data_IF_066470884865
#
_entry.id   IF_066470884865
#
_cell.length_a   1.000
_cell.length_b   1.000
_cell.length_c   1.000
_cell.angle_alpha   90.00
_cell.angle_beta   90.00
_cell.angle_gamma   90.00
#
_symmetry.space_group_name_H-M   'P 1'
#
loop_
_entity.id
_entity.type
_entity.pdbx_description
1 polymer ?
#
# COMPACT_ATOMS: atom_id res chain seq x y z
N UNK A 1 3.17 -23.07 -3.24
CA UNK A 1 2.29 -22.55 -3.93
C UNK A 1 3.03 -21.13 -3.57
N UNK A 2 3.55 -19.96 -4.68
CA UNK A 2 4.29 -19.05 -4.65
C UNK A 2 3.28 -17.74 -3.58
N UNK A 3 3.37 -17.48 -2.82
CA UNK A 3 2.25 -16.11 -2.08
C UNK A 3 2.60 -14.75 -3.10
N UNK A 4 2.02 -13.78 -3.14
CA UNK A 4 1.64 -12.69 -3.28
C UNK A 4 1.42 -12.04 -2.73
N UNK A 5 2.11 -10.01 -2.12
CA UNK A 5 1.59 -9.52 -1.65
C UNK A 5 2.12 -7.82 -1.97
N UNK A 6 2.14 -7.26 -1.21
CA UNK A 6 2.43 -5.79 -1.62
C UNK A 6 3.57 -5.52 -0.67
N UNK A 7 4.38 -4.74 -1.09
CA UNK A 7 5.46 -3.69 -0.29
C UNK A 7 4.79 -2.47 -0.21
N UNK A 8 4.92 -1.84 0.71
CA UNK A 8 4.35 -0.92 0.78
C UNK A 8 5.89 0.23 1.51
N UNK A 9 6.31 1.57 0.46
CA UNK A 9 7.55 2.33 0.78
C UNK A 9 6.75 3.35 1.43
N UNK A 10 6.27 3.92 2.73
CA UNK A 10 5.85 4.96 3.14
C UNK A 10 7.10 6.01 3.22
N UNK A 11 8.08 6.19 3.06
CA UNK A 11 9.16 6.87 3.24
C UNK A 11 8.53 8.37 2.50
N UNK A 12 7.78 8.42 0.97
CA UNK A 12 7.50 9.40 0.27
C UNK A 12 6.22 9.20 0.09
N UNK A 13 5.20 8.39 1.16
CA UNK A 13 3.71 8.32 0.56
C UNK A 13 3.10 9.81 1.17
N UNK A 14 2.60 10.92 0.12
CA UNK A 14 2.15 12.11 0.52
C UNK A 14 0.66 11.97 0.72
N UNK A 15 0.35 10.84 1.21
CA UNK A 15 -1.10 10.86 1.67
C UNK A 15 -2.51 11.37 0.70
N UNK A 16 -1.69 11.41 -0.66
CA UNK A 16 -2.78 11.96 -1.81
C UNK A 16 -4.17 11.29 -1.89
N UNK A 17 -4.32 9.96 -1.17
CA UNK A 17 -5.37 8.98 -1.08
C UNK A 17 -5.69 8.15 -2.71
N UNK A 18 -5.24 8.60 -3.76
CA UNK A 18 -5.34 8.10 -4.94
C UNK A 18 -5.18 6.44 -4.49
N UNK A 19 -4.71 5.44 -4.04
CA UNK A 19 -4.45 4.22 -4.02
C UNK A 19 -6.10 3.81 -3.29
N UNK A 20 -6.89 4.52 -2.42
CA UNK A 20 -8.09 4.49 -1.94
C UNK A 20 -9.52 4.50 -2.97
N UNK A 21 -9.48 5.79 -3.77
CA UNK A 21 -10.29 5.93 -4.67
C UNK A 21 -10.14 5.24 -5.96
N UNK A 22 -8.81 4.42 -6.37
CA UNK A 22 -8.72 3.43 -7.13
C UNK A 22 -9.28 2.65 -6.76
N UNK A 23 -9.28 1.36 -5.72
CA UNK A 23 -9.55 0.77 -5.30
C UNK A 23 -11.31 0.70 -4.87
N UNK A 24 -11.61 1.75 -4.33
CA UNK A 24 -13.22 1.49 -4.88
C UNK A 24 -13.85 2.37 -5.93
N UNK A 25 -13.16 2.58 -6.34
CA UNK A 25 -13.72 2.37 -7.93
C UNK A 25 -13.33 0.81 -9.29
N UNK A 26 -12.64 0.85 -8.94
CA UNK A 26 -12.80 -0.81 -9.43
C UNK A 26 -13.14 -1.84 -8.68
N UNK A 27 -13.36 -2.00 -7.39
CA UNK A 27 -14.28 -2.81 -6.93
C UNK A 27 -15.76 -2.39 -6.67
N UNK A 28 -16.10 -1.22 -7.10
CA UNK A 28 -17.72 -0.64 -6.83
C UNK A 28 -17.88 -0.62 -5.52
N UNK A 29 -16.67 -0.57 -4.90
CA UNK A 29 -17.02 -0.27 -3.08
C UNK A 29 -18.33 0.89 -2.47
N UNK A 30 -18.85 0.37 -1.77
CA UNK A 30 -19.67 1.52 -1.01
C UNK A 30 -18.55 2.58 -0.58
N UNK A 31 -19.20 3.71 -0.53
CA UNK A 31 -18.67 5.08 -0.30
C UNK A 31 -17.95 4.66 1.67
N UNK A 32 -16.82 5.49 1.70
CA UNK A 32 -16.04 4.77 2.98
C UNK A 32 -15.40 3.56 3.04
N UNK A 33 -15.85 2.40 2.13
CA UNK A 33 -15.10 1.06 2.21
C UNK A 33 -13.86 1.29 0.43
N UNK A 34 -12.73 0.66 1.50
CA UNK A 34 -11.71 0.32 1.01
C UNK A 34 -11.19 -0.70 0.99
N UNK A 35 -9.76 -1.41 -0.17
CA UNK A 35 -9.22 -2.65 0.51
C UNK A 35 -7.98 -2.11 0.50
N UNK A 36 -7.90 -0.63 0.74
CA UNK A 36 -6.53 0.13 1.63
C UNK A 36 -6.74 1.27 1.82
N UNK A 37 -6.07 1.83 2.97
CA UNK A 37 -6.46 2.87 3.62
C UNK A 37 -5.15 3.80 4.14
N UNK A 38 -4.89 4.92 3.80
CA UNK A 38 -3.76 5.62 4.27
C UNK A 38 -4.29 6.22 5.29
N UNK A 39 -3.35 5.47 6.07
CA UNK A 39 -3.45 6.08 7.73
C UNK A 39 -2.15 7.14 8.05
N UNK A 40 -2.86 8.69 8.74
CA UNK A 40 -1.75 9.27 9.30
C UNK A 40 -1.07 9.40 10.60
N UNK A 41 0.25 8.87 10.57
CA UNK A 41 0.90 8.57 11.71
C UNK A 41 1.43 9.83 12.42
N UNK A 42 1.07 11.04 12.65
CA UNK A 42 1.62 12.21 13.45
C UNK A 42 0.63 13.12 13.35
N UNK A 43 0.98 14.23 13.70
CA UNK A 43 2.17 14.60 13.59
C UNK A 43 2.18 14.50 15.69
N UNK A 44 3.58 14.30 15.92
CA UNK A 44 3.70 14.17 17.12
C UNK A 44 5.61 14.41 17.59
N UNK A 45 6.37 15.04 17.95
CA UNK A 45 7.79 15.48 18.22
C UNK A 45 8.51 14.53 19.02
N UNK A 46 9.15 13.82 19.00
CA UNK A 46 10.20 12.70 19.22
C UNK A 46 11.00 12.74 19.52
N UNK A 47 11.71 13.96 19.51
CA UNK A 47 13.10 14.78 19.82
C UNK A 47 13.87 15.41 19.48
N UNK A 48 14.04 16.91 19.89
CA UNK A 48 14.36 18.06 19.32
C UNK A 48 13.62 18.20 17.99
N UNK A 49 14.03 18.66 16.85
CA UNK A 49 13.67 18.99 15.16
C UNK A 49 13.27 17.56 14.96
N UNK A 50 13.17 16.35 15.41
CA UNK A 50 12.86 15.19 15.13
C UNK A 50 11.28 14.91 15.13
N UNK A 51 10.48 14.74 14.10
CA UNK A 51 8.84 14.77 14.19
C UNK A 51 8.62 13.34 13.65
N UNK A 52 7.84 12.68 14.19
CA UNK A 52 6.95 11.60 13.50
C UNK A 52 5.61 12.07 12.61
N UNK A 53 6.06 12.59 11.43
CA UNK A 53 4.78 13.07 10.27
C UNK A 53 4.80 11.75 9.33
N UNK A 54 4.10 11.20 9.50
CA UNK A 54 4.07 9.77 7.74
C UNK A 54 2.58 9.35 7.36
N UNK A 55 2.50 9.30 6.29
CA UNK A 55 1.13 8.48 5.46
C UNK A 55 1.57 7.27 5.39
N UNK A 56 0.85 6.48 5.79
CA UNK A 56 1.19 4.66 5.34
C UNK A 56 -0.30 4.50 4.83
N UNK A 57 0.07 3.79 3.80
CA UNK A 57 -1.04 2.68 3.23
C UNK A 57 -1.00 1.28 3.65
N UNK A 58 -2.61 1.00 4.51
CA UNK A 58 -2.71 -0.23 5.21
C UNK A 58 -3.88 -0.99 4.51
N UNK A 59 -3.79 -2.11 4.69
CA UNK A 59 -4.96 -2.98 3.66
C UNK A 59 -5.64 -3.35 5.35
N UNK A 60 -6.85 -3.55 3.78
CA UNK A 60 -8.35 -4.31 4.59
C UNK A 60 -7.96 -5.68 4.24
N UNK A 61 -9.13 -6.19 4.90
CA UNK A 61 -9.96 -7.58 4.60
C UNK A 61 -10.70 -7.59 3.52
N UNK A 62 -11.12 -6.30 2.61
CA UNK A 62 -11.35 -6.47 1.59
C UNK A 62 -10.47 -6.29 0.63
N UNK A 63 -9.06 -6.36 0.76
CA UNK A 63 -8.68 -6.84 0.12
C UNK A 63 -8.39 -8.02 -0.79
N UNK A 64 -8.21 -7.93 -2.23
CA UNK A 64 -8.65 -9.27 -2.85
C UNK A 64 -6.62 -9.35 -3.61
N UNK A 65 -6.15 -8.61 -3.43
CA UNK A 65 -4.74 -8.24 -3.90
C UNK A 65 -5.03 -7.85 -6.27
N UNK A 66 -6.22 -7.46 -5.72
CA UNK A 66 -7.03 -7.21 -7.41
C UNK A 66 -7.00 -8.18 -8.09
N UNK A 67 -7.28 -9.58 -7.72
CA UNK A 67 -7.15 -10.56 -8.48
C UNK A 67 -7.36 -10.73 -10.23
N UNK A 68 -8.53 -10.51 -10.25
CA UNK A 68 -8.85 -10.21 -11.55
C UNK A 68 -7.85 -9.74 -12.37
N UNK A 69 -7.32 -8.27 -11.98
CA UNK A 69 -6.31 -7.72 -12.85
C UNK A 69 -5.18 -8.41 -13.31
N UNK A 70 -4.79 -8.51 -11.72
CA UNK A 70 -3.55 -9.31 -11.87
C UNK A 70 -2.98 -10.81 -12.65
N UNK A 71 -4.42 -11.67 -12.40
CA UNK A 71 -4.54 -12.35 -13.47
C UNK A 71 -4.88 -12.44 -15.33
N UNK A 72 -4.89 -11.14 -15.67
CA UNK A 72 -4.70 -10.40 -16.73
C UNK A 72 -3.67 -9.63 -17.12
N UNK A 73 -2.92 -10.10 -16.45
CA UNK A 73 -1.15 -8.88 -16.68
C UNK A 73 -1.27 -7.87 -15.98
N UNK A 74 -2.06 -7.17 -15.01
CA UNK A 74 -2.04 -6.07 -14.46
C UNK A 74 -1.40 -5.83 -13.36
N UNK A 75 -1.14 -4.43 -13.08
CA UNK A 75 -0.93 -4.83 -11.86
C UNK A 75 -2.23 -4.39 -11.31
N UNK A 76 -2.64 -4.32 -9.28
CA UNK A 76 -3.28 -4.10 -8.75
C UNK A 76 -4.03 -2.89 -8.88
N UNK A 77 -4.79 -2.23 -8.12
CA UNK A 77 -5.06 -0.95 -9.31
C UNK A 77 -5.08 -0.06 -8.20
N UNK A 78 -4.50 -0.14 -6.87
CA UNK A 78 -3.77 0.62 -5.38
C UNK A 78 -2.13 0.92 -6.28
N UNK A 79 -1.68 -0.13 -6.95
CA UNK A 79 -0.43 -0.26 -6.80
C UNK A 79 -0.05 0.75 -8.74
N UNK A 80 -1.25 0.78 -9.54
CA UNK A 80 -1.31 1.12 -10.94
C UNK A 80 -1.25 2.65 -10.77
N UNK A 81 -2.32 3.39 -9.58
CA UNK A 81 -2.17 4.55 -9.52
C UNK A 81 -1.59 5.35 -8.28
N UNK A 82 -0.51 4.84 -7.89
CA UNK A 82 0.43 5.77 -6.79
C UNK A 82 1.41 6.29 -7.43
N UNK A 83 0.68 7.62 -7.17
CA UNK A 83 1.79 8.98 -7.43
C UNK A 83 2.88 9.28 -7.00
N UNK A 84 3.00 8.58 -6.23
CA UNK A 84 4.60 8.47 -5.73
C UNK A 84 5.26 7.40 -5.77
N UNK A 85 4.86 6.28 -6.45
CA UNK A 85 5.45 5.15 -6.89
C UNK A 85 5.82 4.22 -5.73
N UNK A 86 4.82 4.45 -3.90
CA UNK A 86 5.48 3.34 -3.08
C UNK A 86 4.89 2.52 -2.83
N UNK A 87 3.78 2.05 -3.78
CA UNK A 87 3.77 0.50 -3.52
C UNK A 87 3.65 -0.53 -5.19
N UNK A 88 4.69 -1.53 -4.35
CA UNK A 88 5.19 -2.75 -5.06
C UNK A 88 4.47 -3.74 -5.02
N UNK A 89 3.53 -4.34 -6.39
CA UNK A 89 3.18 -5.80 -6.16
C UNK A 89 4.10 -6.98 -6.74
N UNK A 90 3.82 -8.33 -5.93
CA UNK A 90 4.67 -9.23 -6.41
C UNK A 90 4.94 -10.25 -5.45
N UNK A 91 5.60 -11.36 -6.08
CA UNK A 91 5.59 -12.50 -5.05
C UNK A 91 6.70 -12.21 -3.69
N UNK A 92 6.11 -12.85 -2.52
CA UNK A 92 6.34 -12.04 -1.28
C UNK A 92 7.76 -12.43 -0.53
N UNK A 93 8.22 -13.75 -1.80
CA UNK A 93 9.99 -13.92 -1.19
C UNK A 93 10.93 -12.86 -2.09
N UNK A 94 10.25 -12.12 -2.99
CA UNK A 94 11.19 -11.12 -4.08
C UNK A 94 10.93 -9.76 -2.77
N UNK A 95 9.24 -9.32 -2.53
CA UNK A 95 9.16 -8.07 -1.57
C UNK A 95 9.96 -7.99 -0.54
N UNK A 96 10.06 -9.33 0.14
CA UNK A 96 11.20 -9.35 1.61
C UNK A 96 12.18 -9.32 0.61
N UNK A 97 13.17 -9.49 -0.08
CA UNK A 97 14.60 -9.31 -0.03
C UNK A 97 14.88 -7.56 -0.58
N UNK A 98 13.88 -7.01 -1.56
CA UNK A 98 13.28 -5.54 -1.29
C UNK A 98 12.91 -5.10 0.28
N UNK A 99 12.44 -5.25 0.96
CA UNK A 99 12.02 -5.17 2.48
C UNK A 99 13.56 -4.47 3.00
N UNK A 100 14.59 -5.58 2.96
CA UNK A 100 15.95 -5.72 3.67
C UNK A 100 17.03 -4.32 3.47
N UNK A 101 16.42 -3.73 1.74
CA UNK A 101 17.13 -2.89 1.19
C UNK A 101 17.04 -1.36 2.22
N UNK A 102 16.16 -1.23 2.40
CA UNK A 102 15.38 0.23 3.21
C UNK A 102 14.81 0.23 4.59
N UNK A 103 15.19 0.90 5.14
CA UNK A 103 13.93 1.13 6.24
C UNK A 103 12.68 1.71 6.12
N UNK A 104 11.68 1.58 6.67
CA UNK A 104 10.43 2.12 6.44
C UNK A 104 9.45 2.22 5.63
N UNK A 105 9.50 0.77 5.95
CA UNK A 105 8.60 0.11 4.59
C UNK A 105 7.58 -1.47 5.64
N UNK A 106 6.37 -1.42 4.82
CA UNK A 106 5.49 -2.82 5.36
C UNK A 106 5.68 -3.59 4.01
N UNK A 107 5.85 -5.24 4.52
CA UNK A 107 5.13 -5.90 3.63
C UNK A 107 4.15 -6.80 3.93
N UNK A 108 2.79 -6.52 3.58
CA UNK A 108 1.46 -6.63 3.75
C UNK A 108 0.95 -8.06 2.84
N UNK A 109 0.64 -9.00 3.33
CA UNK A 109 -0.62 -10.07 2.63
C UNK A 109 -1.79 -9.99 3.09
N UNK A 110 -2.35 -9.04 2.15
CA UNK A 110 -4.06 -8.84 2.46
C UNK A 110 -4.81 -10.18 2.09
N UNK A 111 -5.64 -10.73 2.94
CA UNK A 111 -6.62 -12.19 2.49
C UNK A 111 -6.56 -12.58 1.30
#
# INVERSE_FOLDING_TARGET
MTAFGILVDYEWCSGCRACEVACQMEHKLPVSRYGVVVAQLGPWQIEGDRWQHSFVPNFTDECDLCTARTEAGKLPTCVHHCQAAVLAYGPVEELARKLDEKPRQLLVRPR
#
